data_IF_612776760980
#
_entry.id   IF_612776760980
#
_cell.length_a   1.000
_cell.length_b   1.000
_cell.length_c   1.000
_cell.angle_alpha   90.00
_cell.angle_beta   90.00
_cell.angle_gamma   90.00
#
_symmetry.space_group_name_H-M   'P 1'
#
loop_
_entity.id
_entity.type
_entity.pdbx_description
1 polymer ?
#
# COMPACT_ATOMS: atom_id res chain seq x y z
N UNK A 1 26.87 -20.82 19.99
CA UNK A 1 26.69 -19.64 20.44
C UNK A 1 26.10 -18.92 18.89
N UNK A 2 25.21 -18.88 18.12
CA UNK A 2 24.49 -18.26 17.49
C UNK A 2 24.14 -16.67 17.33
N UNK A 3 24.97 -16.04 16.78
CA UNK A 3 24.47 -14.12 16.70
C UNK A 3 23.36 -13.88 15.43
N UNK A 4 22.18 -13.75 15.90
CA UNK A 4 20.88 -12.93 15.18
C UNK A 4 21.29 -11.68 15.38
N UNK A 5 21.85 -11.22 13.76
CA UNK A 5 22.38 -9.76 13.34
C UNK A 5 21.27 -9.51 13.11
N UNK A 6 20.66 -7.94 13.88
CA UNK A 6 19.35 -7.32 14.02
C UNK A 6 19.73 -7.05 12.42
N UNK A 7 19.36 -7.45 10.98
CA UNK A 7 19.38 -6.35 10.09
C UNK A 7 17.94 -4.75 10.02
N UNK A 8 18.69 -4.16 10.75
CA UNK A 8 18.44 -2.73 10.53
C UNK A 8 18.67 -2.49 9.30
N UNK A 9 17.46 -2.39 8.54
CA UNK A 9 16.66 -1.89 7.02
C UNK A 9 17.27 -0.52 7.27
N UNK A 10 18.00 0.39 6.95
CA UNK A 10 19.30 1.31 6.72
C UNK A 10 18.58 1.62 5.48
N UNK A 11 17.42 3.00 5.74
CA UNK A 11 16.74 3.54 4.76
C UNK A 11 17.83 4.45 4.28
N UNK A 12 18.82 4.33 3.99
CA UNK A 12 19.37 5.15 3.04
C UNK A 12 18.91 6.61 2.93
N UNK A 13 18.72 7.48 3.33
CA UNK A 13 18.24 8.87 3.33
C UNK A 13 19.00 9.02 2.21
N UNK A 14 18.92 8.70 0.57
CA UNK A 14 19.31 9.47 -0.46
C UNK A 14 18.40 10.75 -1.08
N UNK A 15 19.31 11.59 -0.47
CA UNK A 15 19.06 13.00 -1.77
C UNK A 15 18.23 13.17 -2.44
N UNK A 16 17.41 14.22 -2.36
CA UNK A 16 16.90 15.58 -2.85
C UNK A 16 16.69 15.50 -4.20
N UNK A 17 16.65 14.91 -5.03
CA UNK A 17 16.97 14.82 -6.57
C UNK A 17 14.86 14.57 -6.53
N UNK A 18 14.43 15.17 -6.99
CA UNK A 18 12.70 15.37 -7.01
C UNK A 18 12.68 14.06 -8.20
N UNK A 19 12.02 13.32 -7.97
CA UNK A 19 12.10 12.25 -8.78
C UNK A 19 10.71 12.63 -9.71
N UNK A 20 10.64 12.70 -10.84
CA UNK A 20 9.89 13.18 -12.20
C UNK A 20 8.84 12.27 -11.81
N UNK A 21 8.86 10.92 -11.50
CA UNK A 21 7.76 10.03 -11.83
C UNK A 21 6.88 9.94 -10.22
N UNK A 22 7.58 9.99 -9.35
CA UNK A 22 7.03 10.70 -7.85
C UNK A 22 6.34 11.41 -7.59
N UNK A 23 6.64 12.80 -8.32
CA UNK A 23 5.75 13.65 -8.72
C UNK A 23 4.54 13.90 -9.27
N UNK A 24 4.85 12.98 -10.52
CA UNK A 24 3.72 12.89 -11.52
C UNK A 24 2.47 11.55 -10.37
N UNK A 25 3.02 10.83 -9.46
CA UNK A 25 2.43 10.50 -8.55
C UNK A 25 1.75 10.92 -7.32
N UNK A 26 1.97 12.06 -7.12
CA UNK A 26 1.84 12.69 -6.31
C UNK A 26 0.43 13.33 -7.03
N UNK A 27 0.66 14.56 -8.25
CA UNK A 27 -0.09 14.91 -8.82
C UNK A 27 -1.67 13.78 -9.47
N UNK A 28 -1.12 12.71 -9.80
CA UNK A 28 -1.91 11.31 -10.02
C UNK A 28 -2.86 10.95 -8.39
N UNK A 29 -2.59 11.14 -7.40
CA UNK A 29 -2.74 10.97 -6.13
C UNK A 29 -4.08 12.20 -5.79
N UNK A 30 -3.63 13.60 -5.82
CA UNK A 30 -4.69 14.71 -5.76
C UNK A 30 -5.69 14.66 -6.69
N UNK A 31 -5.76 13.83 -7.71
CA UNK A 31 -6.77 13.73 -8.65
C UNK A 31 -7.66 12.76 -8.02
N UNK A 32 -7.21 12.05 -7.62
CA UNK A 32 -7.81 11.12 -7.30
C UNK A 32 -8.74 11.13 -5.62
N UNK A 33 -7.89 12.10 -4.85
CA UNK A 33 -8.17 11.87 -3.45
C UNK A 33 -9.59 13.06 -3.55
N UNK A 34 -10.77 12.81 -2.87
CA UNK A 34 -12.00 13.18 -2.59
C UNK A 34 -12.03 14.62 -2.01
N UNK A 35 -10.84 14.75 -1.06
CA UNK A 35 -10.56 15.61 -0.45
C UNK A 35 -10.03 16.88 -1.08
N UNK A 36 -9.26 16.49 -2.15
CA UNK A 36 -8.50 17.52 -2.88
C UNK A 36 -9.50 18.29 -3.52
N UNK A 37 -8.88 20.30 -3.18
CA UNK A 37 -10.12 20.91 -3.70
C UNK A 37 -10.13 21.11 -5.21
N UNK A 38 -11.33 21.70 -6.08
CA UNK A 38 -11.22 22.07 -7.39
C UNK A 38 -9.96 22.75 -7.61
N UNK A 39 -9.89 23.23 -7.08
CA UNK A 39 -8.69 24.47 -8.20
C UNK A 39 -7.31 23.59 -7.67
N UNK A 40 -6.77 22.37 -6.79
CA UNK A 40 -5.42 21.73 -6.53
C UNK A 40 -6.00 20.95 -7.30
N UNK A 41 -6.73 20.31 -7.89
CA UNK A 41 -7.15 18.99 -9.45
C UNK A 41 -6.94 19.85 -10.51
N UNK A 42 -7.32 20.98 -10.66
CA UNK A 42 -7.35 21.68 -12.09
C UNK A 42 -5.57 21.77 -11.84
N UNK A 43 -5.07 22.67 -11.03
CA UNK A 43 -3.39 22.75 -11.21
C UNK A 43 -3.00 21.31 -11.22
N UNK A 44 -3.35 20.45 -10.54
CA UNK A 44 -2.25 18.87 -10.71
C UNK A 44 -2.90 18.32 -12.35
N UNK A 45 -4.04 18.59 -12.82
CA UNK A 45 -4.23 17.89 -14.09
C UNK A 45 -3.36 19.11 -15.21
N UNK A 46 -3.16 20.38 -15.13
CA UNK A 46 -2.51 21.13 -16.18
C UNK A 46 -0.72 20.82 -15.84
N UNK A 47 -0.06 20.66 -14.50
CA UNK A 47 1.32 19.74 -13.90
C UNK A 47 1.33 18.92 -14.98
N UNK A 48 0.22 17.61 -14.84
CA UNK A 48 0.65 16.12 -15.49
C UNK A 48 0.09 16.46 -16.89
N UNK A 49 -0.45 16.73 -17.95
CA UNK A 49 -0.18 17.84 -18.64
C UNK A 49 1.19 18.49 -19.22
N UNK A 50 1.81 19.42 -18.79
CA UNK A 50 2.74 20.14 -18.89
C UNK A 50 4.53 18.69 -18.59
N UNK A 51 4.14 17.72 -17.72
CA UNK A 51 5.26 16.31 -18.14
C UNK A 51 4.93 15.68 -18.89
N UNK A 52 3.81 15.95 -20.15
CA UNK A 52 3.54 14.78 -21.21
C UNK A 52 2.36 13.49 -20.71
N UNK A 53 2.45 13.62 -19.50
CA UNK A 53 1.94 12.49 -18.22
C UNK A 53 0.04 12.26 -18.46
N UNK A 54 -0.67 11.08 -18.56
CA UNK A 54 -1.80 10.98 -18.76
C UNK A 54 -2.35 11.42 -17.52
N UNK A 55 -3.12 12.19 -17.26
CA UNK A 55 -4.22 12.84 -16.31
C UNK A 55 -5.44 11.83 -15.59
N UNK A 56 -4.99 10.91 -16.56
CA UNK A 56 -6.64 9.49 -16.54
C UNK A 56 -6.56 8.98 -15.49
N UNK A 57 -7.74 9.11 -14.41
CA UNK A 57 -8.15 7.69 -13.77
C UNK A 57 -9.09 7.42 -14.82
N UNK A 58 -8.79 5.61 -14.31
CA UNK A 58 -9.78 4.95 -15.02
C UNK A 58 -11.16 4.90 -14.83
N UNK A 59 -12.11 5.33 -15.86
CA UNK A 59 -13.64 5.52 -15.99
C UNK A 59 -14.10 4.05 -14.55
N UNK A 60 -13.71 3.39 -14.36
CA UNK A 60 -14.08 2.26 -12.86
C UNK A 60 -13.81 2.87 -11.42
N UNK A 61 -12.76 3.67 -11.74
CA UNK A 61 -12.24 3.97 -10.37
C UNK A 61 -12.92 5.34 -10.05
N UNK A 62 -13.60 5.68 -11.16
CA UNK A 62 -14.57 7.04 -11.00
C UNK A 62 -15.98 6.58 -10.47
N UNK A 63 -16.19 5.29 -11.57
CA UNK A 63 -17.99 5.07 -10.79
C UNK A 63 -17.53 4.16 -9.36
N UNK A 64 -16.73 3.65 -9.25
CA UNK A 64 -16.42 2.72 -7.44
C UNK A 64 -16.58 4.06 -6.84
N UNK A 65 -15.93 5.48 -6.96
CA UNK A 65 -16.02 6.60 -5.97
C UNK A 65 -17.65 7.13 -5.49
N UNK A 66 -18.05 7.43 -6.93
CA UNK A 66 -19.48 7.74 -6.72
C UNK A 66 -20.12 6.95 -5.90
N UNK A 67 -20.33 5.72 -6.48
CA UNK A 67 -20.95 4.50 -5.58
C UNK A 67 -20.86 4.67 -4.37
N UNK A 68 -20.00 4.89 -3.86
CA UNK A 68 -18.81 5.02 -2.24
C UNK A 68 -18.76 3.48 -2.40
N UNK A 69 -18.08 2.68 -3.21
CA UNK A 69 -17.70 1.42 -3.26
C UNK A 69 -16.22 1.64 -3.07
N UNK A 70 -16.00 1.55 -1.87
CA UNK A 70 -14.44 1.58 -1.70
C UNK A 70 -13.91 0.74 -1.58
N UNK A 71 -12.42 0.05 -2.38
CA UNK A 71 -11.77 -1.12 -1.86
C UNK A 71 -11.49 -1.37 -0.38
N UNK A 72 -11.92 -2.10 -0.03
CA UNK A 72 -11.68 -2.82 1.98
C UNK A 72 -10.28 -1.86 2.10
N UNK A 73 -10.07 -0.97 3.54
CA UNK A 73 -9.02 -0.08 3.58
C UNK A 73 -7.84 -1.39 3.26
N UNK A 74 -6.63 -0.79 2.97
CA UNK A 74 -4.95 -1.40 2.87
C UNK A 74 -5.18 -2.57 4.41
N UNK A 75 -5.70 -1.35 5.51
CA UNK A 75 -5.33 -1.97 6.98
C UNK A 75 -6.03 -3.08 6.86
N UNK A 76 -6.99 -3.33 6.49
CA UNK A 76 -8.14 -4.30 7.13
C UNK A 76 -7.70 -5.91 5.78
N UNK A 77 -7.22 -5.57 4.63
CA UNK A 77 -6.62 -6.29 4.00
C UNK A 77 -5.33 -7.35 5.14
N UNK A 78 -4.04 -6.01 5.66
CA UNK A 78 -3.47 -6.53 6.34
C UNK A 78 -3.71 -6.86 7.42
N UNK A 79 -5.18 -6.93 8.27
CA UNK A 79 -5.33 -7.04 9.60
C UNK A 79 -6.02 -8.75 9.16
N UNK A 80 -6.40 -9.18 7.65
CA UNK A 80 -6.83 -9.99 7.27
C UNK A 80 -5.80 -11.34 7.23
N UNK A 81 -4.66 -10.96 6.34
CA UNK A 81 -3.24 -11.04 6.13
C UNK A 81 -2.65 -11.93 7.73
N UNK A 82 -2.68 -10.50 8.59
CA UNK A 82 -2.37 -10.98 9.86
C UNK A 82 -2.98 -12.06 10.96
N UNK A 83 -4.23 -12.05 10.70
CA UNK A 83 -5.24 -13.49 11.31
C UNK A 83 -4.89 -14.39 10.70
N UNK A 84 -5.17 -14.45 9.39
CA UNK A 84 -4.33 -15.79 8.76
C UNK A 84 -2.99 -16.64 8.73
N UNK A 85 -1.87 -15.52 8.87
CA UNK A 85 -0.97 -15.74 9.40
C UNK A 85 -0.46 -16.56 11.03
N UNK A 86 -1.26 -15.91 11.68
CA UNK A 86 -1.52 -16.32 13.27
C UNK A 86 -2.54 -17.87 13.15
N UNK A 87 -2.75 -18.20 12.56
CA UNK A 87 -3.57 -18.99 12.54
C UNK A 87 -3.22 -20.68 12.10
N UNK A 88 -2.47 -20.05 10.55
CA UNK A 88 -1.43 -21.25 10.23
C UNK A 88 -0.46 -21.70 11.57
N UNK A 89 0.14 -20.67 11.68
CA UNK A 89 0.95 -20.42 13.01
C UNK A 89 0.82 -21.44 14.22
N UNK A 90 -0.59 -21.39 14.55
CA UNK A 90 -0.97 -21.85 15.64
C UNK A 90 -1.22 -23.63 15.05
N UNK A 91 -1.82 -23.87 13.96
CA UNK A 91 -2.14 -25.19 13.72
C UNK A 91 -0.90 -26.02 13.25
N UNK A 92 0.26 -25.59 13.16
CA UNK A 92 1.69 -26.44 12.75
C UNK A 92 2.27 -26.97 13.93
N UNK A 93 1.87 -25.48 15.26
CA UNK A 93 2.31 -25.79 16.81
C UNK A 93 1.34 -27.14 17.40
N UNK A 94 0.19 -27.43 16.63
CA UNK A 94 -0.63 -28.57 16.98
C UNK A 94 -0.33 -29.99 16.66
N UNK A 95 0.24 -29.84 15.40
CA UNK A 95 0.54 -30.74 14.51
C UNK A 95 1.55 -31.38 14.90
N UNK A 96 3.08 -30.61 15.74
CA UNK A 96 4.13 -30.88 16.03
C UNK A 96 4.10 -31.37 17.70
N UNK A 97 3.34 -31.26 18.45
CA UNK A 97 3.16 -31.61 19.71
C UNK A 97 2.39 -32.87 20.35
N UNK A 98 2.20 -33.81 19.20
CA UNK A 98 1.43 -35.15 19.62
C UNK A 98 1.92 -36.54 19.11
N UNK A 99 3.21 -36.47 19.31
CA UNK A 99 3.96 -37.80 19.25
C UNK A 99 4.57 -37.54 20.30
N UNK A 100 4.78 -37.77 21.54
CA UNK A 100 5.55 -38.65 22.94
C UNK A 100 4.42 -39.11 23.19
N UNK A 101 4.42 -40.18 24.16
CA UNK A 101 3.50 -41.15 24.98
C UNK A 101 3.01 -42.54 24.15
N UNK A 102 4.09 -43.22 23.66
CA UNK A 102 3.63 -44.41 23.46
C UNK A 102 4.62 -45.37 24.24
N UNK A 103 4.27 -46.38 25.39
CA UNK A 103 4.77 -46.87 26.53
C UNK A 103 5.63 -48.11 25.93
#
# INVERSE_FOLDING_TARGET
>A
MRFFGSSSRRHHRAFYRRDPDRVAGGYKAALANPKTTRAGRKRAKAELHAMGRSSHVSFMTKIKRALGIRKTPRREREAAARRERREYGTERRRRRGGREYEY
#
